data_IF_475778153246
#
_entry.id   IF_475778153246
#
_cell.length_a   1.000
_cell.length_b   1.000
_cell.length_c   1.000
_cell.angle_alpha   90.00
_cell.angle_beta   90.00
_cell.angle_gamma   90.00
#
_symmetry.space_group_name_H-M   'P 1'
#
loop_
_entity.id
_entity.type
_entity.pdbx_description
1 polymer ?
#
# COMPACT_ATOMS: atom_id res chain seq x y z
N UNK A 1 -13.45 -7.27 -9.75
CA UNK A 1 -14.14 -7.37 -8.63
C UNK A 1 -14.20 -6.46 -7.88
N UNK A 2 -15.77 -6.17 -7.42
CA UNK A 2 -16.09 -4.35 -7.65
C UNK A 2 -14.97 -4.04 -6.27
N UNK A 3 -14.75 -2.67 -7.00
CA UNK A 3 -14.07 -1.59 -6.03
C UNK A 3 -15.17 -1.20 -4.52
N UNK A 4 -14.14 -2.10 -3.74
CA UNK A 4 -15.03 -1.95 -2.63
C UNK A 4 -15.14 -0.13 -2.03
N UNK A 5 -16.15 0.36 -1.39
CA UNK A 5 -15.74 1.74 -1.02
C UNK A 5 -14.59 1.76 -0.13
N UNK A 6 -13.51 2.27 -0.55
CA UNK A 6 -12.07 2.34 0.66
C UNK A 6 -12.10 3.88 1.40
N UNK A 7 -13.61 4.24 1.81
CA UNK A 7 -13.76 5.29 3.13
C UNK A 7 -12.44 5.61 4.10
N UNK A 8 -11.84 6.88 4.02
CA UNK A 8 -10.99 6.80 5.29
C UNK A 8 -11.04 6.54 6.32
N UNK A 9 -10.28 5.91 7.72
CA UNK A 9 -10.41 5.84 9.14
C UNK A 9 -10.65 7.01 9.25
N UNK A 10 -11.56 7.40 10.18
CA UNK A 10 -11.33 8.08 10.99
C UNK A 10 -11.62 7.90 12.56
N UNK A 11 -10.66 8.85 13.23
CA UNK A 11 -10.71 8.83 14.52
C UNK A 11 -10.68 10.55 15.20
N UNK A 12 -11.63 10.76 15.75
CA UNK A 12 -12.20 12.45 16.83
C UNK A 12 -11.37 12.51 17.63
N UNK A 13 -10.62 13.47 18.13
CA UNK A 13 -9.71 13.71 19.57
C UNK A 13 -9.89 15.02 19.15
N UNK A 14 -11.06 15.22 19.56
CA UNK A 14 -11.69 16.89 19.67
C UNK A 14 -10.97 17.70 18.92
N UNK A 15 -10.30 18.55 19.46
CA UNK A 15 -9.43 19.52 18.51
C UNK A 15 -8.60 19.50 17.29
N UNK A 16 -8.28 17.61 17.48
CA UNK A 16 -7.93 17.38 15.74
C UNK A 16 -8.62 15.87 15.44
N UNK A 17 -8.24 15.63 14.49
CA UNK A 17 -8.85 14.59 13.43
C UNK A 17 -7.95 13.72 12.50
N UNK A 18 -7.83 12.30 12.51
CA UNK A 18 -6.83 11.69 12.36
C UNK A 18 -7.54 10.67 11.24
N UNK A 19 -6.60 10.90 10.31
CA UNK A 19 -7.40 10.42 8.65
C UNK A 19 -6.77 9.27 8.38
N UNK A 20 -6.85 7.84 7.80
CA UNK A 20 -6.10 6.97 7.47
C UNK A 20 -6.90 6.52 6.24
N UNK A 21 -5.37 5.91 5.68
CA UNK A 21 -6.33 4.84 4.29
C UNK A 21 -6.99 3.83 4.51
N UNK A 22 -7.79 3.20 4.13
CA UNK A 22 -8.17 1.78 5.00
C UNK A 22 -7.22 0.63 5.14
N UNK A 23 -6.37 0.44 3.98
CA UNK A 23 -5.52 -0.07 3.97
C UNK A 23 -4.15 0.07 5.49
N UNK A 24 -3.94 1.11 5.82
CA UNK A 24 -3.33 1.37 6.85
C UNK A 24 -4.12 0.82 8.21
N UNK A 25 -3.03 -0.24 9.10
CA UNK A 25 -3.18 -0.83 10.39
C UNK A 25 -3.11 0.65 11.77
N UNK A 26 -4.24 0.83 12.37
CA UNK A 26 -4.00 2.25 12.89
C UNK A 26 -3.77 1.48 14.56
N UNK A 27 -3.22 2.04 15.47
CA UNK A 27 -3.03 1.97 16.49
C UNK A 27 -3.93 3.16 17.42
N UNK A 28 -4.37 2.72 18.10
CA UNK A 28 -5.24 3.95 18.91
C UNK A 28 -4.51 4.69 20.06
N UNK A 29 -3.47 4.22 20.43
CA UNK A 29 -2.91 4.31 21.58
C UNK A 29 -1.20 5.84 20.75
N UNK A 30 -0.78 4.94 19.71
CA UNK A 30 0.08 5.72 18.93
C UNK A 30 -0.59 7.13 18.20
N UNK A 31 -1.97 7.00 18.09
CA UNK A 31 -2.68 8.51 17.68
C UNK A 31 -2.90 9.09 18.85
N UNK A 32 -3.48 8.91 19.88
CA UNK A 32 -3.63 9.41 21.03
C UNK A 32 -1.74 10.50 21.81
N UNK A 33 -0.79 9.68 21.40
CA UNK A 33 0.56 10.34 21.70
C UNK A 33 0.96 11.53 20.35
N UNK A 34 0.83 11.33 19.13
CA UNK A 34 0.50 11.84 18.17
C UNK A 34 -0.37 12.97 18.31
N UNK A 35 -1.88 13.12 18.79
CA UNK A 35 -2.08 14.46 19.41
C UNK A 35 -1.70 14.95 20.50
N UNK A 36 -0.92 14.55 21.62
CA UNK A 36 -0.38 15.23 21.97
C UNK A 36 0.84 16.02 21.64
N UNK A 37 1.56 15.63 20.91
CA UNK A 37 3.05 15.96 20.11
C UNK A 37 1.82 17.31 19.21
N UNK A 38 0.84 17.21 18.24
CA UNK A 38 0.23 18.43 18.05
C UNK A 38 -0.45 19.35 18.61
N UNK A 39 -0.68 18.87 19.69
CA UNK A 39 -1.27 20.13 20.82
C UNK A 39 0.04 20.75 21.23
N UNK A 40 0.85 20.08 21.84
CA UNK A 40 2.11 21.01 22.21
C UNK A 40 2.77 21.80 21.46
N UNK A 41 3.05 21.40 19.94
CA UNK A 41 3.86 22.11 18.88
C UNK A 41 3.00 22.92 18.26
N UNK A 42 1.84 22.78 18.81
CA UNK A 42 0.50 24.22 18.09
C UNK A 42 0.73 23.43 16.36
N UNK A 43 0.56 22.44 15.44
CA UNK A 43 0.81 21.86 14.38
C UNK A 43 -0.67 21.92 13.81
N UNK A 44 -0.76 22.26 12.87
CA UNK A 44 -1.56 22.03 12.14
C UNK A 44 -1.61 20.75 11.43
N UNK A 45 -1.05 20.14 10.98
CA UNK A 45 -0.58 19.05 10.32
C UNK A 45 0.56 18.16 10.76
N UNK A 46 0.02 16.78 10.94
CA UNK A 46 1.19 15.75 11.55
C UNK A 46 0.92 14.35 9.75
N UNK A 47 2.00 14.63 8.81
CA UNK A 47 1.58 13.38 8.05
C UNK A 47 2.63 12.14 8.80
N UNK A 48 1.67 10.57 8.39
CA UNK A 48 2.87 9.69 8.53
C UNK A 48 2.73 9.00 7.40
N UNK A 49 4.29 8.17 6.96
CA UNK A 49 4.01 7.55 6.06
C UNK A 49 4.51 6.10 6.09
N UNK A 50 4.72 5.87 4.90
CA UNK A 50 5.05 4.43 4.70
C UNK A 50 6.78 4.26 4.72
N UNK A 51 7.34 3.22 5.05
CA UNK A 51 8.68 2.90 4.91
C UNK A 51 9.58 3.46 3.60
N UNK A 52 8.86 3.94 2.32
CA UNK A 52 9.42 4.43 1.06
C UNK A 52 9.64 5.54 0.99
N UNK A 53 9.56 6.49 1.83
CA UNK A 53 9.62 7.70 1.80
C UNK A 53 10.89 8.35 1.54
N UNK A 54 10.89 9.34 0.81
CA UNK A 54 12.25 9.73 0.28
C UNK A 54 13.64 10.22 1.70
N UNK A 55 14.62 10.13 1.78
CA UNK A 55 15.20 10.23 2.43
C UNK A 55 15.98 11.99 2.70
N UNK A 56 15.33 12.42 1.34
CA UNK A 56 15.13 14.24 1.09
C UNK A 56 14.33 14.69 2.29
N UNK A 57 13.48 14.36 3.04
CA UNK A 57 11.99 15.02 3.66
C UNK A 57 12.61 14.80 5.49
N UNK A 58 12.79 15.36 5.90
CA UNK A 58 12.99 15.60 7.32
C UNK A 58 12.06 15.38 8.48
N UNK A 59 12.34 14.51 9.26
CA UNK A 59 11.46 13.50 9.92
C UNK A 59 11.32 13.85 11.13
N UNK A 60 10.28 14.51 12.12
CA UNK A 60 10.22 14.98 13.45
C UNK A 60 10.84 16.64 13.41
N UNK A 61 10.26 17.44 12.70
CA UNK A 61 10.91 18.62 11.88
C UNK A 61 9.63 19.58 11.74
N UNK A 62 9.17 20.59 12.79
CA UNK A 62 8.06 21.46 11.99
C UNK A 62 8.48 22.13 11.13
N UNK A 63 7.54 22.28 10.27
CA UNK A 63 8.37 23.18 9.18
C UNK A 63 7.16 23.56 8.54
N UNK A 64 7.27 25.06 7.53
CA UNK A 64 5.90 25.68 6.49
C UNK A 64 6.00 24.28 5.26
N UNK A 65 4.53 23.82 5.15
CA UNK A 65 4.57 22.88 3.97
C UNK A 65 4.04 24.26 2.81
N UNK A 66 3.15 25.01 3.45
CA UNK A 66 3.03 26.17 2.80
C UNK A 66 3.96 27.01 1.78
N UNK A 67 5.13 27.30 2.72
CA UNK A 67 6.27 27.96 2.09
C UNK A 67 7.12 27.12 1.50
N UNK A 68 6.79 25.73 1.29
CA UNK A 68 8.06 24.41 0.82
C UNK A 68 7.69 23.58 -0.49
N UNK A 69 7.20 24.11 -1.40
CA UNK A 69 6.34 23.01 -2.48
C UNK A 69 7.62 22.72 -2.79
N UNK A 70 8.44 22.33 -2.92
CA UNK A 70 9.41 21.10 -2.85
C UNK A 70 9.00 20.02 -2.38
N UNK A 71 8.43 19.89 -1.27
CA UNK A 71 8.19 19.05 -0.20
C UNK A 71 6.71 17.91 -0.81
N UNK A 72 6.12 18.41 -1.28
CA UNK A 72 5.03 17.97 -2.21
C UNK A 72 5.41 16.80 -3.06
N UNK A 73 6.86 16.19 -3.35
CA UNK A 73 6.59 15.13 -3.32
C UNK A 73 6.14 13.47 -2.87
N UNK A 74 6.06 14.50 -1.34
CA UNK A 74 5.71 13.33 -0.32
C UNK A 74 4.85 13.06 -0.69
N UNK A 75 3.48 13.59 -0.77
CA UNK A 75 2.19 13.66 -0.97
C UNK A 75 1.62 12.33 -1.22
N UNK A 76 2.26 11.49 -1.88
CA UNK A 76 1.43 10.21 -2.34
C UNK A 76 2.02 9.21 -1.21
N UNK A 77 3.34 9.43 -0.66
CA UNK A 77 3.79 8.57 0.02
C UNK A 77 3.06 8.92 1.77
N UNK A 78 2.07 10.01 2.21
CA UNK A 78 1.54 10.07 3.36
C UNK A 78 0.53 8.41 3.35
N UNK A 79 0.46 7.87 4.14
CA UNK A 79 -0.33 7.02 4.42
C UNK A 79 -1.43 6.92 5.40
N UNK A 80 -1.18 8.27 6.23
CA UNK A 80 -2.21 8.71 6.87
C UNK A 80 -1.66 10.23 7.35
N UNK A 81 -2.75 11.16 8.06
CA UNK A 81 -2.63 12.17 8.46
C UNK A 81 -3.60 12.83 9.96
N UNK A 82 -2.43 13.56 10.87
CA UNK A 82 -3.30 13.83 11.95
C UNK A 82 -3.70 15.47 11.53
N UNK A 83 -4.53 15.65 11.59
CA UNK A 83 -5.04 17.29 11.68
C UNK A 83 -5.59 18.31 12.07
N UNK A 84 -5.70 19.32 12.68
CA UNK A 84 -6.51 20.46 13.59
C UNK A 84 -7.68 20.41 12.56
N UNK A 85 -8.67 20.41 14.03
CA UNK A 85 -9.71 20.60 12.94
C UNK A 85 -9.92 22.18 12.86
N UNK A 86 -9.32 23.14 13.67
CA UNK A 86 -9.67 24.24 12.68
C UNK A 86 -9.00 24.73 11.29
N UNK A 87 -8.06 23.86 11.25
CA UNK A 87 -7.25 23.98 9.82
C UNK A 87 -8.43 22.98 8.81
N UNK A 88 -8.51 22.04 9.01
CA UNK A 88 -10.12 21.48 8.25
C UNK A 88 -11.09 22.13 7.87
N UNK A 89 -11.51 22.73 8.54
CA UNK A 89 -12.84 23.74 8.98
C UNK A 89 -12.62 24.87 7.89
N UNK A 90 -11.21 25.52 7.71
CA UNK A 90 -11.01 26.51 7.06
C UNK A 90 -10.81 26.27 5.64
N UNK A 91 -10.19 25.15 5.22
CA UNK A 91 -9.33 24.93 3.78
C UNK A 91 -10.47 23.54 2.94
N UNK A 92 -11.36 22.61 4.10
CA UNK A 92 -11.86 21.86 3.77
C UNK A 92 -13.12 21.81 4.08
N UNK A 93 -14.14 21.75 2.85
CA UNK A 93 -15.93 21.59 2.73
C UNK A 93 -16.07 20.53 3.71
N UNK A 94 -15.53 19.71 4.86
CA UNK A 94 -15.88 18.83 5.10
C UNK A 94 -15.10 17.16 5.08
N UNK A 95 -14.32 16.86 5.86
CA UNK A 95 -13.95 15.20 5.14
C UNK A 95 -14.60 14.66 4.51
N UNK A 96 -16.08 14.33 4.48
CA UNK A 96 -16.86 13.65 4.26
C UNK A 96 -17.15 13.68 2.84
N UNK A 97 -17.30 15.29 2.16
CA UNK A 97 -17.53 15.40 0.53
C UNK A 97 -15.95 15.00 0.00
N UNK A 98 -15.31 14.74 0.74
CA UNK A 98 -13.43 14.19 -0.22
C UNK A 98 -13.29 12.97 -0.33
N UNK A 99 -14.41 12.11 0.41
CA UNK A 99 -14.25 10.44 0.73
C UNK A 99 -14.52 9.64 -0.37
N UNK A 100 -14.94 10.20 -1.68
CA UNK A 100 -15.47 8.93 -2.65
C UNK A 100 -14.32 8.79 -3.69
N UNK A 101 -14.63 7.65 -3.91
CA UNK A 101 -13.52 6.97 -5.03
C UNK A 101 -12.20 6.70 -4.94
N UNK A 102 -11.24 6.76 -5.83
CA UNK A 102 -9.98 6.46 -5.65
C UNK A 102 -8.83 7.46 -5.30
N UNK A 103 -8.21 7.42 -3.89
CA UNK A 103 -7.67 8.15 -3.12
C UNK A 103 -8.05 9.24 -2.24
N UNK A 104 -9.05 8.80 -1.55
CA UNK A 104 -9.98 9.42 -0.61
C UNK A 104 -9.61 10.81 -0.15
N UNK A 105 -8.33 10.78 0.33
CA UNK A 105 -7.17 11.34 1.25
C UNK A 105 -6.61 12.88 0.18
N UNK A 106 -6.39 12.41 -1.17
CA UNK A 106 -5.83 13.16 -1.83
C UNK A 106 -6.23 14.91 -2.05
N UNK A 107 -7.76 15.50 -2.03
CA UNK A 107 -7.85 16.82 -1.71
C UNK A 107 -7.27 17.87 -0.08
N UNK A 108 -7.69 16.91 0.52
CA UNK A 108 -7.38 17.10 2.17
C UNK A 108 -5.56 17.11 1.99
N UNK A 109 -5.06 15.94 1.90
CA UNK A 109 -3.75 16.44 1.96
C UNK A 109 -3.30 17.42 0.79
N UNK A 110 -3.43 17.46 -0.36
CA UNK A 110 -3.15 18.54 -0.94
C UNK A 110 -3.63 20.38 -0.05
N UNK A 111 -4.71 20.26 0.49
CA UNK A 111 -5.39 20.93 0.99
C UNK A 111 -3.74 21.56 2.10
N UNK A 112 -3.48 20.97 3.30
CA UNK A 112 -2.44 20.55 3.92
C UNK A 112 -1.00 20.97 3.30
N UNK A 113 -0.50 20.54 2.36
CA UNK A 113 0.61 20.79 1.45
C UNK A 113 0.67 22.06 1.39
N UNK A 114 -0.39 22.81 0.74
CA UNK A 114 -0.64 23.97 0.02
C UNK A 114 -1.03 25.40 1.28
N UNK A 115 -1.34 24.58 2.28
CA UNK A 115 -2.06 25.88 3.26
C UNK A 115 -1.32 25.42 4.74
N UNK A 116 -0.99 24.68 5.21
CA UNK A 116 -0.32 24.50 6.50
C UNK A 116 0.88 24.94 6.94
N UNK A 117 1.10 25.67 7.47
CA UNK A 117 2.44 26.22 8.17
C UNK A 117 3.45 25.59 9.45
N UNK A 118 2.74 24.84 9.85
CA UNK A 118 2.92 24.23 10.90
C UNK A 118 2.89 22.97 10.93
N UNK A 119 2.99 22.60 10.14
CA UNK A 119 3.29 20.78 9.89
C UNK A 119 4.36 19.92 10.41
N UNK A 120 4.63 18.92 10.33
CA UNK A 120 5.35 17.96 10.81
C UNK A 120 4.97 16.19 9.83
N UNK A 121 6.42 15.39 9.63
CA UNK A 121 6.39 14.24 9.64
C UNK A 121 6.54 13.45 10.53
N UNK A 122 6.00 11.92 10.92
CA UNK A 122 6.39 11.76 12.01
C UNK A 122 6.63 10.38 11.65
N UNK A 123 8.11 9.43 11.81
CA UNK A 123 8.39 8.25 12.10
C UNK A 123 7.49 7.71 13.04
N UNK A 124 7.02 6.98 12.71
CA UNK A 124 5.69 6.19 13.42
C UNK A 124 5.69 4.35 12.89
N UNK A 125 5.48 3.48 13.32
CA UNK A 125 5.41 2.28 13.61
C UNK A 125 4.38 1.83 13.42
N UNK A 126 3.02 2.91 12.65
CA UNK A 126 1.69 2.57 12.49
C UNK A 126 1.63 1.88 11.24
N UNK A 127 2.38 2.39 10.14
CA UNK A 127 1.88 1.49 9.34
C UNK A 127 2.86 0.84 8.58
N UNK A 128 3.01 -0.59 9.33
CA UNK A 128 3.58 -1.49 9.18
C UNK A 128 3.32 -2.46 7.99
N UNK A 129 1.76 -2.15 7.39
CA UNK A 129 1.67 -2.66 6.14
C UNK A 129 0.60 -2.05 5.39
N UNK A 130 1.82 -1.09 4.24
CA UNK A 130 0.76 -0.54 3.29
C UNK A 130 0.62 -1.96 2.49
N UNK A 131 -0.47 -2.70 2.87
CA UNK A 131 -1.12 -3.29 1.32
C UNK A 131 -1.50 -2.36 0.42
N UNK A 132 -0.57 -2.45 -0.49
CA UNK A 132 -1.16 -1.79 -1.85
C UNK A 132 -2.11 -2.86 -2.07
N UNK A 133 -3.29 -2.42 -1.85
CA UNK A 133 -5.07 -3.13 -2.24
C UNK A 133 -4.74 -3.16 -3.94
N UNK A 134 -3.72 -3.99 -4.65
CA UNK A 134 -3.46 -3.43 -5.95
C UNK A 134 -4.65 -4.59 -6.84
N UNK A 135 -5.86 -3.81 -6.37
CA UNK A 135 -6.79 -3.89 -7.21
C UNK A 135 -6.86 -3.58 -8.95
N UNK A 136 -6.73 -4.48 -9.75
CA UNK A 136 -6.71 -3.76 -10.90
C UNK A 136 -8.04 -3.08 -11.50
N UNK A 137 -8.07 -2.08 -11.67
CA UNK A 137 -9.06 -0.89 -11.90
C UNK A 137 -9.78 -1.07 -13.03
N UNK A 138 -10.68 -2.14 -13.16
CA UNK A 138 -11.26 -2.28 -14.25
C UNK A 138 -12.74 -1.47 -14.61
N UNK A 139 -13.01 -0.32 -13.52
CA UNK A 139 -14.62 0.70 -13.78
C UNK A 139 -13.47 1.86 -14.24
N UNK A 140 -13.85 2.64 -15.52
CA UNK A 140 -13.29 3.99 -15.88
C UNK A 140 -13.67 4.91 -15.11
N UNK A 141 -14.67 5.22 -14.42
CA UNK A 141 -15.85 6.07 -13.89
C UNK A 141 -14.96 6.00 -12.17
N UNK A 142 -14.82 4.98 -11.55
CA UNK A 142 -13.47 5.35 -10.87
C UNK A 142 -12.11 5.85 -11.17
N UNK A 143 -11.89 5.84 -11.95
CA UNK A 143 -10.55 6.93 -12.17
C UNK A 143 -10.99 8.07 -12.30
N UNK A 144 -12.33 8.36 -13.20
CA UNK A 144 -12.66 9.69 -13.41
C UNK A 144 -12.98 10.32 -11.93
N UNK A 145 -13.07 10.04 -11.07
CA UNK A 145 -13.01 10.45 -9.89
C UNK A 145 -11.63 11.37 -9.28
N UNK A 146 -10.68 10.34 -9.70
CA UNK A 146 -9.64 11.21 -9.65
C UNK A 146 -9.09 12.53 -10.43
N UNK A 147 -9.82 12.44 -12.00
CA UNK A 147 -9.66 13.76 -12.68
C UNK A 147 -10.09 14.75 -11.48
N UNK A 148 -11.85 14.75 -11.66
CA UNK A 148 -12.52 15.42 -10.57
C UNK A 148 -11.63 16.01 -9.61
N UNK A 149 -11.41 15.34 -8.57
CA UNK A 149 -9.97 15.65 -7.29
C UNK A 149 -9.04 16.67 -8.11
N UNK A 150 -8.35 16.55 -8.77
CA UNK A 150 -7.55 17.47 -9.26
C UNK A 150 -8.10 18.63 -9.66
N UNK A 151 -9.11 18.37 -10.58
CA UNK A 151 -10.23 19.79 -10.95
C UNK A 151 -10.54 20.59 -9.65
N UNK A 152 -11.13 20.55 -9.15
CA UNK A 152 -10.99 20.38 -7.37
C UNK A 152 -9.88 21.02 -6.59
N UNK A 153 -9.07 20.84 -6.80
CA UNK A 153 -7.12 20.81 -6.35
C UNK A 153 -7.04 22.36 -6.75
N UNK A 154 -7.07 22.27 -8.24
CA UNK A 154 -6.82 23.41 -8.89
C UNK A 154 -8.19 24.79 -8.73
N UNK A 155 -8.89 24.25 -8.71
CA UNK A 155 -10.46 25.37 -8.48
C UNK A 155 -9.94 25.75 -7.06
N UNK A 156 -9.85 25.27 -6.00
CA UNK A 156 -9.01 26.00 -4.89
C UNK A 156 -8.05 26.42 -4.73
N UNK A 157 -6.98 26.33 -5.49
CA UNK A 157 -5.39 27.07 -5.36
C UNK A 157 -5.56 28.07 -6.70
N UNK A 158 -6.68 28.42 -7.31
CA UNK A 158 -6.77 29.60 -7.76
C UNK A 158 -7.77 30.59 -7.79
N UNK A 159 -8.27 30.21 -6.32
CA UNK A 159 -9.06 31.82 -5.86
C UNK A 159 -7.77 32.45 -5.68
N UNK A 160 -6.53 32.07 -4.87
CA UNK A 160 -5.70 32.68 -5.06
C UNK A 160 -4.19 32.38 -6.27
N UNK A 161 -4.38 33.51 -7.11
CA UNK A 161 -3.49 33.43 -7.88
C UNK A 161 -2.14 33.69 -7.54
N UNK A 162 -1.34 34.34 -6.41
CA UNK A 162 -0.14 33.95 -5.98
C UNK A 162 -0.03 32.37 -5.51
N UNK A 163 -0.62 31.88 -4.57
CA UNK A 163 -1.13 30.41 -4.45
C UNK A 163 -0.82 29.65 -5.55
N UNK A 164 -1.67 30.25 -6.73
CA UNK A 164 -1.87 29.04 -7.98
C UNK A 164 -0.49 29.42 -8.82
N UNK A 165 -0.25 30.00 -9.00
CA UNK A 165 1.93 30.69 -9.79
C UNK A 165 2.39 30.06 -8.97
N UNK A 166 2.25 29.92 -7.56
CA UNK A 166 3.80 28.96 -6.73
C UNK A 166 3.27 27.02 -6.73
N UNK A 167 2.08 27.10 -7.23
CA UNK A 167 1.65 25.64 -6.97
C UNK A 167 1.05 24.79 -8.08
N UNK A 168 1.50 25.39 -9.53
CA UNK A 168 0.72 25.17 -10.53
C UNK A 168 2.18 24.08 -11.14
N UNK A 169 3.19 24.24 -11.20
CA UNK A 169 4.34 23.17 -11.52
C UNK A 169 4.45 21.68 -10.64
N UNK A 170 4.32 22.02 -9.52
CA UNK A 170 3.79 20.81 -8.23
C UNK A 170 2.94 20.12 -8.59
N UNK A 171 1.91 21.30 -8.95
CA UNK A 171 0.23 20.52 -8.95
C UNK A 171 0.25 19.54 -10.48
N UNK A 172 0.74 20.15 -11.28
CA UNK A 172 0.96 19.66 -12.89
C UNK A 172 1.80 17.69 -12.95
N UNK A 173 2.71 18.21 -12.20
CA UNK A 173 4.04 17.17 -11.82
C UNK A 173 3.23 15.78 -11.16
N UNK A 174 2.33 16.23 -9.33
CA UNK A 174 1.63 15.44 -8.57
C UNK A 174 1.23 14.35 -9.74
N UNK A 175 -0.08 15.49 -10.67
CA UNK A 175 -1.31 14.64 -11.36
C UNK A 175 -0.64 14.26 -12.49
N UNK A 176 0.79 14.28 -13.00
CA UNK A 176 1.36 13.50 -13.92
C UNK A 176 1.75 12.04 -13.27
N UNK A 177 2.14 12.12 -12.10
CA UNK A 177 2.90 11.10 -11.29
C UNK A 177 1.38 10.10 -10.74
N UNK A 178 0.67 10.54 -10.60
CA UNK A 178 -0.46 10.03 -9.80
C UNK A 178 -1.32 9.46 -11.10
N UNK A 179 -1.48 9.90 -12.02
CA UNK A 179 -2.11 9.26 -13.70
C UNK A 179 -1.46 8.34 -14.23
N UNK A 180 -0.10 8.62 -14.26
CA UNK A 180 1.05 7.40 -14.22
C UNK A 180 0.81 6.06 -13.62
N UNK A 181 0.68 6.05 -12.58
CA UNK A 181 0.67 4.84 -11.64
C UNK A 181 -0.91 4.88 -12.00
N UNK A 182 -1.57 5.22 -11.79
CA UNK A 182 -3.07 4.62 -11.56
C UNK A 182 -3.36 3.71 -13.57
N UNK A 183 -2.42 4.37 -14.54
CA UNK A 183 -2.94 3.57 -15.66
C UNK A 183 -1.88 2.52 -15.51
N UNK A 184 -0.80 2.08 -14.48
CA UNK A 184 -0.09 0.91 -14.31
C UNK A 184 -0.70 -0.29 -13.66
N UNK A 185 -1.92 0.56 -12.93
CA UNK A 185 -3.20 -0.35 -12.12
C UNK A 185 -4.69 -0.92 -13.26
N UNK A 186 -4.24 -0.46 -14.20
CA UNK A 186 -5.81 0.04 -14.87
C UNK A 186 -5.85 -1.42 -15.99
N UNK A 187 -7.18 -2.02 -16.08
CA UNK A 187 -7.26 -3.31 -17.40
C UNK A 187 -6.58 -2.22 -18.45
N UNK A 188 -7.00 -3.24 -19.88
CA UNK A 188 -6.30 -3.07 -21.22
C UNK A 188 -7.37 -1.45 -21.40
N UNK A 189 -9.15 -1.90 -21.65
CA UNK A 189 -10.09 -1.23 -22.17
C UNK A 189 -9.48 0.14 -20.94
N UNK A 190 -9.84 -0.03 -19.56
CA UNK A 190 -10.09 1.39 -18.79
C UNK A 190 -9.00 2.10 -19.43
N UNK A 191 -7.57 1.28 -19.09
CA UNK A 191 -6.34 2.13 -19.27
C UNK A 191 -6.55 3.13 -20.75
N UNK A 192 -6.86 2.56 -21.35
CA UNK A 192 -7.00 3.34 -22.61
C UNK A 192 -7.83 4.41 -22.67
N UNK A 193 -9.06 4.20 -22.23
CA UNK A 193 -9.78 5.71 -22.13
C UNK A 193 -9.25 6.90 -21.07
N UNK A 194 -8.94 6.01 -20.24
CA UNK A 194 -8.03 7.11 -18.98
C UNK A 194 -6.94 7.69 -19.58
N UNK A 195 -5.97 7.20 -20.68
CA UNK A 195 -5.13 7.43 -21.16
C UNK A 195 -5.29 8.73 -22.26
N UNK A 196 -6.60 8.75 -22.75
CA UNK A 196 -6.85 9.39 -24.04
C UNK A 196 -7.49 10.73 -23.02
N UNK A 197 -8.03 10.40 -21.96
CA UNK A 197 -8.47 11.91 -21.16
C UNK A 197 -6.58 12.34 -20.38
N UNK A 198 -5.86 11.77 -19.69
CA UNK A 198 -4.44 12.06 -19.21
C UNK A 198 -4.26 13.23 -20.74
N UNK A 199 -4.26 13.21 -21.66
CA UNK A 199 -3.31 12.92 -22.91
C UNK A 199 -4.07 14.41 -23.49
N UNK A 200 -5.47 14.66 -22.87
CA UNK A 200 -5.91 16.26 -22.97
C UNK A 200 -6.23 17.58 -21.77
N UNK A 201 -5.99 16.49 -20.76
CA UNK A 201 -5.32 17.56 -19.29
C UNK A 201 -4.09 17.89 -19.30
N UNK A 202 -2.66 16.85 -19.97
CA UNK A 202 -1.77 17.89 -20.14
C UNK A 202 -1.50 18.50 -21.54
N UNK A 203 -2.19 18.41 -22.17
CA UNK A 203 -1.89 19.23 -23.51
C UNK A 203 -2.36 20.70 -23.46
N UNK A 204 -3.88 20.65 -22.27
CA UNK A 204 -3.66 21.69 -22.11
C UNK A 204 -3.32 22.82 -20.64
N UNK A 205 -2.72 21.80 -20.04
CA UNK A 205 -1.64 22.37 -18.76
C UNK A 205 0.22 23.24 -19.93
N UNK A 206 0.27 22.40 -21.12
CA UNK A 206 1.21 22.86 -21.68
C UNK A 206 0.49 24.13 -22.51
N UNK A 207 -0.39 24.39 -23.16
CA UNK A 207 -1.17 25.61 -23.70
C UNK A 207 -1.15 26.93 -22.61
N UNK A 208 -1.50 26.04 -20.69
CA UNK A 208 -1.30 27.00 -20.02
C UNK A 208 -0.21 26.94 -19.15
N UNK A 209 1.08 27.37 -19.87
CA UNK A 209 1.81 27.14 -19.19
C UNK A 209 2.10 26.94 -17.52
N UNK A 210 1.63 25.69 -17.16
CA UNK A 210 1.37 25.10 -15.91
C UNK A 210 2.52 24.24 -15.81
N UNK A 211 3.08 23.96 -16.51
CA UNK A 211 4.40 22.83 -16.48
C UNK A 211 5.74 23.36 -16.24
N UNK A 212 6.42 23.57 -15.13
CA UNK A 212 7.73 23.52 -14.98
C UNK A 212 8.53 22.20 -15.27
N UNK A 213 8.97 22.29 -16.50
CA UNK A 213 9.97 21.42 -17.00
C UNK A 213 11.18 20.87 -16.00
N UNK A 214 11.66 21.75 -15.14
CA UNK A 214 12.87 21.65 -13.99
C UNK A 214 12.50 20.34 -13.14
N UNK A 215 10.90 20.53 -12.60
CA UNK A 215 10.84 19.69 -12.00
C UNK A 215 10.33 17.76 -12.28
N UNK A 216 10.52 17.98 -13.68
CA UNK A 216 9.93 16.28 -14.46
C UNK A 216 11.76 16.30 -14.25
N UNK A 217 11.80 14.53 -14.27
CA UNK A 217 12.60 13.79 -14.63
C UNK A 217 12.89 13.46 -15.95
N UNK A 218 14.11 13.14 -16.50
CA UNK A 218 13.85 13.19 -18.28
C UNK A 218 13.20 12.07 -18.56
N UNK A 219 13.04 10.72 -17.76
CA UNK A 219 11.92 10.09 -17.91
C UNK A 219 10.66 10.78 -18.34
N UNK A 220 10.42 11.43 -17.34
CA UNK A 220 8.73 11.71 -17.41
C UNK A 220 8.57 12.57 -18.40
N UNK A 221 9.71 13.58 -18.60
CA UNK A 221 9.83 15.00 -20.17
C UNK A 221 9.60 13.80 -21.19
N UNK A 222 10.27 13.17 -21.15
CA UNK A 222 9.91 12.09 -22.17
C UNK A 222 8.66 11.53 -22.85
N UNK A 223 8.36 11.13 -21.58
CA UNK A 223 6.83 10.84 -21.24
C UNK A 223 6.15 11.66 -22.01
N UNK A 224 6.05 13.17 -21.41
CA UNK A 224 5.17 14.22 -21.63
C UNK A 224 5.77 14.81 -23.34
N UNK A 225 6.94 14.68 -23.96
CA UNK A 225 6.55 15.34 -25.25
C UNK A 225 6.07 13.69 -26.18
N UNK A 226 6.28 12.45 -25.59
CA UNK A 226 5.79 11.62 -26.28
C UNK A 226 3.72 12.10 -26.45
N UNK A 227 3.20 12.50 -25.47
CA UNK A 227 2.00 12.66 -25.16
C UNK A 227 1.71 13.56 -26.04
N UNK A 228 2.21 14.81 -26.26
CA UNK A 228 2.27 16.01 -27.11
C UNK A 228 2.13 15.94 -28.24
N UNK A 229 3.38 14.75 -28.82
CA UNK A 229 3.63 14.38 -30.39
C UNK A 229 2.47 13.40 -30.80
N UNK A 230 2.19 12.24 -29.77
CA UNK A 230 1.55 10.88 -30.45
C UNK A 230 1.23 10.39 -29.01
N UNK A 231 -0.40 10.48 -29.05
CA UNK A 231 -1.21 10.15 -27.66
C UNK A 231 -1.45 9.08 -27.89
N UNK A 232 -1.42 8.44 -28.92
CA UNK A 232 -1.95 6.94 -29.12
C UNK A 232 -0.72 5.75 -29.60
N UNK A 233 0.70 6.80 -29.26
CA UNK A 233 1.87 5.67 -28.90
C UNK A 233 2.02 5.78 -27.54
N UNK A 234 1.71 6.55 -26.87
CA UNK A 234 1.85 6.70 -25.05
C UNK A 234 0.89 5.48 -24.62
N UNK A 235 -0.70 5.59 -25.18
CA UNK A 235 -1.45 4.83 -25.20
C UNK A 235 -1.08 3.62 -25.08
N UNK A 236 -0.90 2.68 -26.30
CA UNK A 236 0.33 1.84 -26.42
C UNK A 236 1.26 1.05 -25.54
N UNK A 237 2.15 2.06 -25.29
CA UNK A 237 3.10 2.25 -24.17
C UNK A 237 3.05 1.91 -22.82
N UNK A 238 1.95 2.71 -22.69
CA UNK A 238 1.40 2.04 -21.01
C UNK A 238 0.72 0.84 -20.64
N UNK A 239 -0.05 0.48 -22.15
CA UNK A 239 -0.58 -0.03 -21.91
C UNK A 239 0.04 -1.91 -21.75
N UNK A 240 1.56 -1.40 -22.97
CA UNK A 240 2.09 -2.85 -23.38
C UNK A 240 2.83 -2.85 -21.62
N UNK A 241 3.26 -2.05 -20.63
CA UNK A 241 3.64 -1.75 -19.33
C UNK A 241 2.84 -2.54 -18.25
N UNK A 242 1.14 -2.17 -18.08
CA UNK A 242 -0.02 -2.36 -17.59
C UNK A 242 -0.08 -3.65 -17.91
N UNK A 243 -0.04 -4.34 -18.85
CA UNK A 243 0.15 -5.87 -19.53
C UNK A 243 1.01 -6.95 -19.24
N UNK A 244 2.20 -5.95 -19.36
CA UNK A 244 3.18 -7.05 -18.41
C UNK A 244 3.23 -7.17 -16.74
N UNK A 245 3.20 -6.03 -16.42
CA UNK A 245 2.84 -6.08 -14.97
C UNK A 245 1.53 -6.66 -14.34
N UNK A 246 0.50 -6.50 -15.27
CA UNK A 246 -0.44 -7.39 -14.59
C UNK A 246 -0.29 -9.24 -14.64
N UNK A 247 0.64 -9.34 -15.80
CA UNK A 247 1.23 -10.76 -15.82
C UNK A 247 2.38 -11.39 -14.78
N UNK A 248 2.71 -9.92 -14.38
CA UNK A 248 3.84 -10.42 -13.27
C UNK A 248 3.09 -10.50 -12.15
N UNK A 249 2.21 -9.58 -11.66
CA UNK A 249 1.16 -9.70 -10.59
C UNK A 249 0.56 -11.27 -10.60
N UNK A 250 -0.07 -11.81 -11.44
CA UNK A 250 -1.21 -12.92 -11.71
C UNK A 250 -0.22 -13.84 -11.54
N UNK A 251 1.15 -13.85 -11.91
CA UNK A 251 2.41 -15.15 -11.18
C UNK A 251 2.56 -14.90 -9.87
N UNK A 252 3.05 -13.59 -9.24
CA UNK A 252 2.73 -13.69 -7.78
C UNK A 252 2.11 -13.77 -7.06
N UNK A 253 0.80 -13.84 -7.74
CA UNK A 253 -0.35 -14.11 -6.53
C UNK A 253 -0.39 -15.67 -6.84
N UNK A 254 -0.13 -16.43 -8.05
CA UNK A 254 -0.06 -17.80 -8.31
C UNK A 254 1.16 -18.39 -7.21
N UNK A 255 2.32 -17.79 -7.62
CA UNK A 255 3.88 -18.57 -6.88
C UNK A 255 3.38 -18.74 -5.03
N UNK A 256 2.36 -17.12 -4.43
CA UNK A 256 1.92 -17.30 -2.99
C UNK A 256 1.30 -17.89 -2.50
N UNK A 257 0.62 -18.53 -3.41
CA UNK A 257 -0.82 -19.44 -2.96
C UNK A 257 -0.34 -20.91 -2.90
N UNK A 258 0.86 -21.30 -4.03
CA UNK A 258 1.66 -22.36 -4.04
C UNK A 258 2.76 -22.66 -3.05
N UNK A 259 3.48 -21.67 -2.51
CA UNK A 259 3.64 -21.36 -1.34
C UNK A 259 3.13 -21.89 -0.25
N UNK A 260 2.02 -21.26 -0.02
CA UNK A 260 0.92 -21.30 1.12
C UNK A 260 0.29 -23.10 1.67
N UNK A 261 0.18 -23.39 -0.01
CA UNK A 261 0.16 -24.87 -0.20
C UNK A 261 1.35 -25.74 0.14
N UNK A 262 2.27 -25.42 0.20
CA UNK A 262 3.49 -25.96 -0.05
C UNK A 262 4.16 -26.02 1.66
N UNK A 263 3.43 -24.62 2.24
CA UNK A 263 3.92 -25.00 3.79
C UNK A 263 3.40 -25.92 4.39
N UNK A 264 1.91 -25.50 4.28
CA UNK A 264 0.76 -26.94 4.83
C UNK A 264 0.96 -28.31 4.35
N UNK A 265 1.39 -28.65 3.33
CA UNK A 265 2.34 -29.82 3.07
C UNK A 265 3.37 -30.74 3.73
N UNK A 266 4.70 -29.24 4.03
CA UNK A 266 5.71 -29.62 5.26
C UNK A 266 5.11 -29.56 6.44
N UNK A 267 3.88 -28.88 6.74
CA UNK A 267 3.58 -29.16 8.62
C UNK A 267 2.48 -30.68 8.45
N UNK A 268 2.22 -30.60 7.46
CA UNK A 268 1.53 -32.32 7.65
C UNK A 268 2.20 -33.35 7.55
N UNK A 269 3.39 -33.06 6.78
CA UNK A 269 4.54 -34.52 6.66
C UNK A 269 5.17 -34.18 8.07
N UNK A 270 5.88 -33.42 8.71
CA UNK A 270 6.05 -33.44 10.06
C UNK A 270 5.28 -33.86 11.62
N UNK A 271 4.09 -33.11 10.68
CA UNK A 271 3.04 -34.36 11.77
C UNK A 271 2.94 -35.74 11.80
N UNK A 272 2.94 -35.92 10.09
CA UNK A 272 2.61 -37.64 10.27
C UNK A 272 3.99 -38.64 10.76
N UNK A 273 5.47 -37.43 10.62
CA UNK A 273 6.86 -37.95 11.11
C UNK A 273 6.59 -38.14 12.39
N UNK A 274 5.97 -37.12 13.03
CA UNK A 274 6.30 -37.24 14.64
C UNK A 274 5.22 -38.65 14.85
N UNK A 275 4.20 -38.85 14.29
CA UNK A 275 3.07 -39.25 14.94
C UNK A 275 4.06 -40.83 14.30
N UNK A 276 4.36 -41.18 13.26
CA UNK A 276 5.13 -42.33 13.13
C UNK A 276 6.23 -42.93 14.03
N UNK A 277 6.67 -41.61 14.52
CA UNK A 277 8.03 -41.97 15.66
C UNK A 277 7.75 -42.12 17.02
N UNK A 278 6.50 -41.59 17.53
CA UNK A 278 6.02 -41.63 18.77
C UNK A 278 5.39 -43.12 18.46
N UNK A 279 4.46 -43.87 17.64
CA UNK A 279 4.22 -45.09 17.28
C UNK A 279 5.41 -46.30 17.21
N UNK A 280 6.30 -46.25 16.44
CA UNK A 280 8.30 -46.73 16.68
C UNK A 280 8.26 -47.00 18.18
N UNK A 281 8.36 -45.76 19.02
CA UNK A 281 8.50 -45.81 20.02
C UNK A 281 7.91 -47.05 20.84
N UNK A 282 6.34 -46.60 20.83
CA UNK A 282 5.16 -47.57 21.53
C UNK A 282 5.34 -48.84 20.97
N UNK A 283 6.02 -48.91 20.25
CA UNK A 283 5.72 -50.84 18.94
C UNK A 283 7.30 -50.91 20.23
N UNK A 284 8.24 -50.16 19.65
CA UNK A 284 9.61 -50.91 20.39
C UNK A 284 10.17 -50.99 21.93
N UNK A 285 9.10 -50.40 22.47
CA UNK A 285 8.72 -50.49 23.93
C UNK A 285 7.94 -51.49 24.65
N UNK A 286 6.54 -51.67 23.84
CA UNK A 286 6.14 -53.20 23.91
C UNK A 286 6.72 -54.13 24.52
N UNK A 287 6.08 -55.14 25.79
CA UNK A 287 6.32 -56.31 26.42
C UNK A 287 6.59 -57.56 25.39
N UNK A 288 6.17 -57.74 24.11
CA UNK A 288 5.50 -58.69 23.07
C UNK A 288 6.81 -58.15 22.14
N UNK A 289 6.96 -57.17 21.71
CA UNK A 289 8.07 -56.85 21.02
C UNK A 289 9.76 -57.05 21.57
N UNK A 290 9.64 -56.59 22.99
CA UNK A 290 10.81 -56.92 23.25
C UNK A 290 11.33 -58.45 23.97
N UNK A 291 10.13 -58.65 24.38
CA UNK A 291 10.12 -60.45 24.57
C UNK A 291 10.74 -61.39 22.80
N UNK A 292 10.23 -60.53 22.10
CA UNK A 292 10.31 -61.69 20.46
C UNK A 292 11.70 -61.03 20.29
N UNK A 293 12.19 -60.28 20.13
CA UNK A 293 13.83 -59.74 20.24
C UNK A 293 14.49 -60.09 20.97
N UNK A 294 14.01 -60.43 22.53
CA UNK A 294 15.04 -61.43 23.07
C UNK A 294 15.07 -62.47 22.66
N UNK A 295 13.87 -63.77 22.32
CA UNK A 295 13.45 -64.72 22.18
C UNK A 295 14.29 -65.15 20.88
N UNK A 296 14.27 -64.23 20.02
CA UNK A 296 15.35 -64.80 18.54
C UNK A 296 16.50 -64.21 18.70
N UNK A 297 17.23 -63.63 19.74
CA UNK A 297 18.57 -63.92 20.30
C UNK A 297 18.87 -65.09 20.79
N UNK A 298 17.89 -66.21 21.38
CA UNK A 298 18.12 -67.24 22.19
C UNK A 298 18.57 -68.40 21.12
N UNK A 299 19.59 -68.70 21.07
CA UNK A 299 20.52 -70.01 20.16
C UNK A 299 19.14 -70.97 20.17
N UNK A 300 18.91 -71.60 18.78
CA UNK A 300 17.90 -72.71 18.24
C UNK A 300 17.71 -73.72 19.01
N UNK A 301 18.90 -73.99 19.37
CA UNK A 301 19.27 -75.40 20.17
C UNK A 301 18.47 -75.37 21.72
N UNK A 302 18.79 -74.47 21.91
CA UNK A 302 18.34 -73.76 23.72
C UNK A 302 16.49 -73.78 23.31
N UNK A 303 16.21 -72.95 22.59
CA UNK A 303 14.67 -73.19 22.17
C UNK A 303 14.00 -74.50 22.09
N UNK A 304 14.64 -75.27 21.26
CA UNK A 304 14.50 -76.98 21.18
C UNK A 304 14.29 -77.59 22.11
N UNK A 305 15.50 -77.51 23.44
CA UNK A 305 15.91 -78.12 24.49
C UNK A 305 14.41 -77.60 25.89
N UNK A 306 13.50 -76.74 25.67
CA UNK A 306 13.32 -76.13 26.37
C UNK A 306 11.33 -76.45 26.08
N UNK A 307 11.82 -76.27 24.93
CA UNK A 307 9.82 -77.27 23.98
C UNK A 307 10.24 -78.84 24.39
N UNK A 308 11.35 -79.11 24.36
CA UNK A 308 11.12 -80.45 24.96
C UNK A 308 11.03 -80.97 26.04
N UNK A 309 11.44 -80.03 27.01
CA UNK A 309 10.97 -80.21 28.31
C UNK A 309 9.81 -79.71 29.14
N UNK A 310 8.89 -78.68 28.12
CA UNK A 310 7.85 -78.52 28.07
C UNK A 310 6.92 -79.59 27.78
N UNK A 311 7.36 -80.51 26.90
CA UNK A 311 6.37 -81.05 26.01
C UNK A 311 6.55 -82.82 26.87
N UNK A 312 7.38 -83.21 28.23
CA UNK A 312 7.61 -83.96 28.74
C UNK A 312 7.09 -84.10 29.97
N UNK A 313 6.00 -83.35 30.46
CA UNK A 313 4.74 -83.53 31.24
C UNK A 313 3.32 -83.53 30.02
#
# INVERSE_FOLDING_TARGET
MSTENVSLKKIDLGDYVFLARPCVAVSEEAVKHLAERAVQGKLEFIGVFDDRMDDSVQREVVMSLASSPEISIAIRHVCAGLYSRSFLDTYCDGVEAHQQGLFPDLYILWMAFAHADRAMFAACDMCDRVEIDTVWIDDVDAAYTVNITYDRIKDHLMQDWSVWEKWKGYYTLQRWRCYYEMLHWMTEDAGWQFAERMAVDFHRSMELDELDQELFSQEEKTGLYVLAKDPGFLKRYYLGKAVYSKKIFDLNNELGRRAEELDESHREADGLRRDMEAQRIKYETSTTFRVGKAVMFVPVTLKKAVKKLLHRN
#
